data_IF_039558224950
#
_entry.id   IF_039558224950
#
_cell.length_a   1.000
_cell.length_b   1.000
_cell.length_c   1.000
_cell.angle_alpha   90.00
_cell.angle_beta   90.00
_cell.angle_gamma   90.00
#
_symmetry.space_group_name_H-M   'P 1'
#
loop_
_entity.id
_entity.type
_entity.pdbx_description
1 polymer ?
#
# COMPACT_ATOMS: atom_id res chain seq x y z
N UNK A 1 26.62 5.12 -32.46
CA UNK A 1 26.38 6.21 -31.68
C UNK A 1 27.45 6.76 -30.28
N UNK A 2 28.11 7.64 -30.64
CA UNK A 2 28.97 8.75 -29.78
C UNK A 2 28.64 8.62 -28.20
N UNK A 3 28.45 7.92 -27.41
CA UNK A 3 28.88 8.42 -25.99
C UNK A 3 27.57 9.15 -25.03
N UNK A 4 26.18 8.90 -26.31
CA UNK A 4 25.10 9.40 -25.30
C UNK A 4 25.05 9.10 -23.80
N UNK A 5 25.22 9.62 -22.78
CA UNK A 5 25.16 8.83 -21.53
C UNK A 5 23.70 8.45 -21.15
N UNK A 6 22.84 8.78 -21.44
CA UNK A 6 21.09 8.39 -21.17
C UNK A 6 21.07 7.27 -21.73
N UNK A 7 21.73 7.02 -23.11
CA UNK A 7 21.37 5.93 -23.88
C UNK A 7 22.17 4.33 -22.55
N UNK A 8 23.51 4.88 -22.52
CA UNK A 8 23.97 3.94 -21.56
C UNK A 8 23.31 3.67 -20.32
N UNK A 9 22.51 4.69 -19.67
CA UNK A 9 22.21 4.54 -18.50
C UNK A 9 20.87 3.81 -18.52
N UNK A 10 19.70 4.11 -20.14
CA UNK A 10 18.71 2.92 -20.54
C UNK A 10 19.99 1.11 -20.40
N UNK A 11 20.70 1.08 -20.91
CA UNK A 11 20.85 -0.12 -21.12
C UNK A 11 21.72 -0.54 -20.21
N UNK A 12 22.33 -0.26 -19.03
CA UNK A 12 22.69 -0.56 -17.61
C UNK A 12 22.10 -0.91 -17.02
N UNK A 13 20.76 -0.48 -16.97
CA UNK A 13 19.16 -1.04 -16.28
C UNK A 13 18.84 -1.89 -16.83
N UNK A 14 18.73 -1.88 -18.23
CA UNK A 14 17.61 -2.84 -18.76
C UNK A 14 18.98 -4.45 -18.55
N UNK A 15 20.60 -4.10 -18.96
CA UNK A 15 21.31 -5.73 -18.65
C UNK A 15 21.74 -5.71 -17.30
N UNK A 16 21.96 -4.99 -16.06
CA UNK A 16 21.60 -5.22 -14.75
C UNK A 16 20.17 -5.68 -14.49
N UNK A 17 19.28 -5.52 -14.59
CA UNK A 17 18.17 -6.63 -14.76
C UNK A 17 17.85 -7.54 -14.90
N UNK A 18 18.37 -7.81 -16.72
CA UNK A 18 18.42 -9.04 -16.87
C UNK A 18 19.95 -9.80 -16.89
N UNK A 19 20.51 -9.14 -16.09
CA UNK A 19 21.79 -10.02 -15.50
C UNK A 19 21.50 -10.60 -14.25
N UNK A 20 20.76 -9.69 -13.99
CA UNK A 20 20.43 -10.03 -12.06
C UNK A 20 19.13 -11.51 -12.17
N UNK A 21 18.25 -11.24 -12.81
CA UNK A 21 17.49 -12.51 -13.28
C UNK A 21 18.12 -13.77 -14.14
N UNK A 22 19.58 -13.63 -14.58
CA UNK A 22 20.24 -14.83 -15.25
C UNK A 22 21.10 -15.29 -14.33
N UNK A 23 21.49 -14.61 -13.25
CA UNK A 23 22.45 -15.38 -12.52
C UNK A 23 22.02 -15.91 -10.96
N UNK A 24 20.55 -15.49 -10.87
CA UNK A 24 19.85 -16.68 -9.73
C UNK A 24 18.73 -17.39 -10.58
N UNK A 25 18.81 -18.68 -9.76
CA UNK A 25 17.50 -19.30 -10.17
C UNK A 25 16.27 -18.94 -9.72
N UNK A 26 15.81 -18.62 -10.67
CA UNK A 26 14.80 -18.05 -10.99
C UNK A 26 13.44 -18.60 -10.49
N UNK A 27 13.59 -19.69 -9.75
CA UNK A 27 12.32 -20.10 -9.00
C UNK A 27 11.36 -19.31 -8.07
N UNK A 28 11.77 -18.51 -7.29
CA UNK A 28 11.92 -17.23 -6.54
C UNK A 28 11.32 -15.66 -6.75
N UNK A 29 11.92 -15.58 -8.32
CA UNK A 29 12.06 -14.56 -8.70
C UNK A 29 10.61 -14.01 -9.58
N UNK A 30 9.80 -13.21 -9.14
CA UNK A 30 8.53 -13.15 -10.48
C UNK A 30 8.79 -12.47 -11.82
N UNK A 31 7.96 -13.03 -12.78
CA UNK A 31 8.95 -11.78 -14.06
C UNK A 31 8.78 -10.68 -13.97
N UNK A 32 9.23 -9.77 -14.39
CA UNK A 32 9.09 -8.47 -14.47
C UNK A 32 9.30 -8.12 -15.94
N UNK A 33 8.46 -7.44 -16.70
CA UNK A 33 7.75 -7.57 -17.71
C UNK A 33 8.04 -5.91 -17.97
N UNK A 34 9.54 -5.75 -18.35
CA UNK A 34 10.04 -4.52 -19.44
C UNK A 34 9.48 -4.18 -20.49
N UNK A 35 8.88 -3.41 -20.79
CA UNK A 35 8.42 -2.92 -22.04
C UNK A 35 9.69 -2.06 -23.04
N UNK A 36 9.64 -2.56 -24.41
CA UNK A 36 10.53 -1.71 -25.04
C UNK A 36 10.13 -0.12 -24.38
N UNK A 37 11.48 0.25 -24.05
CA UNK A 37 11.90 2.25 -24.07
C UNK A 37 11.91 2.42 -25.67
N UNK A 38 10.92 2.35 -26.29
CA UNK A 38 11.22 2.55 -27.76
C UNK A 38 11.63 4.10 -28.30
N UNK A 39 10.30 5.15 -27.30
CA UNK A 39 10.08 6.01 -27.54
C UNK A 39 10.96 7.21 -26.59
N UNK A 40 11.90 6.85 -25.61
CA UNK A 40 12.59 7.83 -25.22
C UNK A 40 13.44 8.91 -25.95
N UNK A 41 13.10 10.06 -26.14
CA UNK A 41 14.36 10.83 -26.54
C UNK A 41 15.15 11.43 -25.79
N UNK A 42 16.68 10.38 -25.59
CA UNK A 42 17.74 10.46 -24.86
C UNK A 42 18.79 11.55 -25.11
N UNK A 43 18.51 11.97 -26.13
CA UNK A 43 19.46 13.26 -26.54
C UNK A 43 18.72 14.29 -25.70
N UNK A 44 17.85 14.21 -25.42
CA UNK A 44 17.07 15.70 -24.49
C UNK A 44 16.80 15.35 -23.22
N UNK A 45 17.12 13.88 -22.71
CA UNK A 45 16.66 13.49 -21.53
C UNK A 45 15.60 13.02 -21.31
N UNK A 46 14.43 13.23 -21.88
CA UNK A 46 13.24 13.68 -21.75
C UNK A 46 12.11 12.12 -22.51
N UNK A 47 11.29 11.86 -21.60
CA UNK A 47 10.61 11.17 -21.92
C UNK A 47 9.54 11.51 -23.04
N UNK A 48 9.49 11.11 -24.49
CA UNK A 48 8.22 11.38 -24.77
C UNK A 48 6.99 10.59 -24.86
N UNK A 49 6.92 9.60 -24.75
CA UNK A 49 5.72 8.76 -24.39
C UNK A 49 6.13 8.00 -23.12
N UNK A 50 5.05 7.51 -22.84
CA UNK A 50 4.39 6.74 -21.62
C UNK A 50 5.12 5.08 -21.73
N UNK A 51 6.19 4.72 -22.04
CA UNK A 51 7.00 3.66 -21.74
C UNK A 51 6.77 3.41 -20.05
N UNK A 52 6.22 1.79 -20.27
CA UNK A 52 5.74 1.07 -19.11
C UNK A 52 6.49 -0.07 -18.64
N UNK A 53 6.86 -0.07 -17.66
CA UNK A 53 6.95 -1.29 -16.99
C UNK A 53 5.71 -1.64 -15.87
N UNK A 54 5.67 -3.13 -15.36
CA UNK A 54 5.08 -3.59 -14.73
C UNK A 54 5.40 -4.62 -13.75
N UNK A 55 5.55 -4.24 -12.30
CA UNK A 55 6.42 -5.30 -11.25
C UNK A 55 5.12 -5.69 -11.13
N UNK A 56 5.10 -7.70 -11.30
CA UNK A 56 4.52 -8.48 -11.13
C UNK A 56 4.19 -8.69 -9.19
N UNK A 57 3.45 -8.86 -8.85
CA UNK A 57 3.41 -8.75 -7.43
C UNK A 57 2.57 -10.32 -7.29
N UNK A 58 3.41 -10.38 -6.85
CA UNK A 58 2.96 -12.01 -6.53
C UNK A 58 2.47 -12.81 -5.34
N UNK A 59 1.46 -13.85 -5.72
CA UNK A 59 0.35 -14.45 -4.63
C UNK A 59 0.90 -15.84 -3.75
N UNK A 60 1.96 -16.58 -4.43
CA UNK A 60 2.32 -18.16 -4.30
C UNK A 60 2.84 -17.90 -2.47
N UNK A 61 2.08 -17.89 -1.45
CA UNK A 61 2.67 -17.98 0.13
C UNK A 61 2.20 -19.27 -0.09
N UNK A 62 3.16 -20.45 -0.48
CA UNK A 62 3.34 -21.77 -0.67
C UNK A 62 4.00 -21.82 0.82
N UNK A 63 3.76 -22.74 2.02
CA UNK A 63 4.90 -23.28 3.01
C UNK A 63 4.19 -24.98 2.86
N UNK A 64 5.86 -25.40 2.69
CA UNK A 64 6.23 -26.50 2.81
C UNK A 64 5.43 -27.36 3.66
N UNK A 65 5.07 -28.61 3.56
CA UNK A 65 4.49 -29.22 4.20
C UNK A 65 3.60 -29.01 5.59
N UNK A 66 2.57 -27.86 5.51
CA UNK A 66 1.74 -27.38 5.86
C UNK A 66 0.59 -27.59 5.52
N UNK A 67 -0.58 -28.03 6.24
CA UNK A 67 -2.17 -28.00 6.01
C UNK A 67 -2.47 -26.71 5.63
N UNK A 68 -2.48 -26.23 4.35
CA UNK A 68 -3.51 -25.04 4.30
C UNK A 68 -5.05 -25.38 3.87
N UNK A 69 -6.19 -24.08 3.74
CA UNK A 69 -6.86 -24.13 3.64
C UNK A 69 -7.56 -23.00 2.58
N UNK A 70 -7.57 -22.78 1.42
CA UNK A 70 -7.87 -21.61 0.30
C UNK A 70 -9.31 -21.39 0.97
N UNK A 71 -9.89 -20.13 1.38
CA UNK A 71 -10.77 -19.18 1.86
C UNK A 71 -11.46 -18.90 0.58
N UNK A 72 -10.42 -17.94 0.02
CA UNK A 72 -11.08 -17.25 -0.92
C UNK A 72 -9.60 -17.31 -2.03
N UNK A 73 -9.55 -17.49 -3.57
CA UNK A 73 -8.85 -17.49 -4.67
C UNK A 73 -9.60 -16.35 -5.78
N UNK A 74 -10.73 -16.23 -5.31
CA UNK A 74 -11.71 -15.29 -6.36
C UNK A 74 -11.96 -14.18 -5.79
N UNK A 75 -12.45 -13.11 -6.05
CA UNK A 75 -12.81 -12.26 -5.22
C UNK A 75 -14.59 -11.97 -4.77
N UNK A 76 -14.51 -12.18 -3.34
CA UNK A 76 -16.00 -12.14 -3.16
C UNK A 76 -16.46 -11.12 -2.68
N UNK A 77 -17.53 -10.58 -3.31
CA UNK A 77 -18.12 -9.53 -3.21
C UNK A 77 -19.44 -9.21 -2.01
N UNK A 78 -19.80 -8.50 -1.12
CA UNK A 78 -20.33 -9.04 -0.20
C UNK A 78 -21.44 -7.61 -0.19
N UNK A 79 -22.46 -7.52 -0.55
CA UNK A 79 -23.42 -6.37 -0.26
C UNK A 79 -24.35 -5.64 0.33
N UNK A 80 -23.72 -6.08 1.68
CA UNK A 80 -24.61 -6.18 2.64
C UNK A 80 -26.05 -6.94 3.12
N UNK A 81 -25.87 -7.98 2.58
CA UNK A 81 -27.31 -9.00 2.09
C UNK A 81 -26.78 -10.46 2.21
N UNK A 82 -25.04 -10.45 1.66
CA UNK A 82 -24.96 -11.88 1.70
C UNK A 82 -23.53 -12.54 2.79
N UNK A 83 -23.30 -13.82 2.80
CA UNK A 83 -22.58 -14.30 3.70
C UNK A 83 -21.93 -15.38 3.36
N UNK A 84 -20.52 -15.96 4.06
CA UNK A 84 -19.69 -17.12 3.92
C UNK A 84 -19.80 -17.94 5.33
N UNK A 85 -20.44 -18.72 5.46
CA UNK A 85 -20.29 -19.76 6.74
C UNK A 85 -19.60 -21.41 5.64
N UNK A 86 -17.83 -21.18 6.68
CA UNK A 86 -17.29 -21.73 6.01
C UNK A 86 -17.47 -23.00 6.91
N UNK A 87 -18.33 -23.34 7.89
CA UNK A 87 -18.33 -24.46 9.13
C UNK A 87 -16.67 -24.60 9.71
N UNK A 88 -15.89 -24.31 9.42
CA UNK A 88 -14.36 -24.35 10.31
C UNK A 88 -14.96 -23.25 11.66
N UNK A 89 -14.86 -24.29 12.38
CA UNK A 89 -14.20 -23.44 13.61
C UNK A 89 -12.93 -23.75 14.35
N UNK A 90 -12.27 -22.28 14.28
CA UNK A 90 -10.78 -22.23 15.01
C UNK A 90 -10.55 -22.03 16.27
N UNK A 91 -12.14 -22.05 17.16
CA UNK A 91 -12.02 -21.99 18.51
C UNK A 91 -12.15 -23.43 19.11
N UNK A 92 -12.86 -24.38 18.50
CA UNK A 92 -13.00 -25.85 18.73
C UNK A 92 -11.92 -26.47 19.52
N UNK A 93 -10.78 -26.46 19.07
CA UNK A 93 -9.54 -26.84 20.02
C UNK A 93 -8.30 -25.82 19.85
N UNK A 94 -7.37 -25.98 20.82
CA UNK A 94 -6.33 -25.77 20.85
C UNK A 94 -5.07 -25.63 20.02
N UNK A 95 -5.06 -25.26 18.63
CA UNK A 95 -4.41 -25.39 17.92
C UNK A 95 -3.56 -24.25 17.26
N UNK A 96 -2.49 -23.99 16.69
CA UNK A 96 -2.11 -22.70 16.09
C UNK A 96 -2.90 -22.59 14.65
N UNK A 97 -3.02 -21.70 14.44
CA UNK A 97 -3.40 -20.98 13.09
C UNK A 97 -2.86 -19.75 12.55
N UNK A 98 -2.47 -19.85 11.49
CA UNK A 98 -2.82 -18.31 10.56
C UNK A 98 -3.92 -18.19 9.59
N UNK A 99 -4.43 -16.52 9.11
CA UNK A 99 -5.24 -16.47 8.74
C UNK A 99 -4.85 -15.39 8.19
N UNK A 100 -4.84 -15.14 6.63
CA UNK A 100 -4.79 -13.69 5.85
C UNK A 100 -5.61 -13.45 4.94
N UNK A 101 -5.86 -12.24 4.69
CA UNK A 101 -7.16 -11.87 4.21
C UNK A 101 -6.15 -10.53 3.18
N UNK A 102 -6.68 -10.71 2.09
CA UNK A 102 -6.83 -9.48 1.23
C UNK A 102 -8.12 -9.19 1.16
N UNK A 103 -8.63 -7.59 1.36
CA UNK A 103 -9.75 -7.23 1.86
C UNK A 103 -9.95 -5.59 1.39
N UNK A 104 -10.91 -5.44 1.32
CA UNK A 104 -11.62 -3.98 1.08
C UNK A 104 -13.18 -4.13 2.11
N UNK A 105 -12.72 -2.88 3.08
CA UNK A 105 -14.79 -2.27 3.27
C UNK A 105 -14.81 -1.45 3.13
N UNK A 106 -16.26 -1.33 2.15
CA UNK A 106 -16.66 -0.80 1.25
C UNK A 106 -16.60 0.85 2.28
N UNK A 107 -16.76 2.08 1.83
CA UNK A 107 -16.76 3.32 2.64
C UNK A 107 -18.42 3.57 3.36
N UNK A 108 -19.95 2.88 2.68
CA UNK A 108 -20.95 2.89 2.79
C UNK A 108 -21.30 1.66 4.34
N UNK A 109 -20.83 1.30 4.09
CA UNK A 109 -20.88 -0.15 5.15
C UNK A 109 -21.21 0.25 6.14
N UNK A 110 -22.26 -0.17 6.48
CA UNK A 110 -22.94 0.23 8.37
C UNK A 110 -22.21 -0.18 9.57
N UNK A 111 -22.16 0.87 10.47
CA UNK A 111 -21.74 0.93 11.75
C UNK A 111 -22.04 -0.60 12.56
N UNK A 112 -20.94 -0.58 12.96
CA UNK A 112 -21.18 -2.40 13.14
C UNK A 112 -21.39 -3.95 12.78
N UNK A 113 -21.40 -3.36 11.16
CA UNK A 113 -21.21 -4.53 9.87
C UNK A 113 -19.68 -5.11 10.41
N UNK A 114 -19.78 -6.73 9.82
CA UNK A 114 -19.10 -7.70 10.16
C UNK A 114 -18.43 -8.11 8.79
N UNK A 115 -17.35 -7.90 8.83
CA UNK A 115 -16.63 -8.62 7.37
C UNK A 115 -16.14 -10.14 7.32
N UNK A 116 -15.59 -10.48 8.84
CA UNK A 116 -15.25 -11.59 9.40
C UNK A 116 -15.18 -11.86 10.81
N UNK A 117 -15.76 -13.12 11.14
CA UNK A 117 -15.68 -13.60 12.20
C UNK A 117 -15.46 -14.99 12.87
N UNK A 118 -14.70 -15.30 13.63
CA UNK A 118 -14.98 -16.74 14.52
C UNK A 118 -15.54 -16.33 15.57
N UNK A 119 -15.96 -16.38 16.51
CA UNK A 119 -17.12 -15.65 17.67
C UNK A 119 -18.36 -16.09 18.29
N UNK A 120 -18.61 -16.02 19.25
CA UNK A 120 -19.55 -16.26 20.33
C UNK A 120 -19.96 -15.07 21.65
N UNK A 121 -20.97 -14.48 21.18
CA UNK A 121 -21.68 -13.45 21.93
C UNK A 121 -21.43 -14.08 23.65
N UNK A 122 -22.04 -15.27 23.97
CA UNK A 122 -22.27 -15.64 25.18
C UNK A 122 -20.86 -15.89 25.60
N UNK A 123 -19.89 -15.17 25.92
CA UNK A 123 -18.59 -15.49 26.74
C UNK A 123 -17.86 -14.42 26.14
N UNK A 124 -17.84 -13.32 25.01
CA UNK A 124 -16.87 -12.48 24.13
C UNK A 124 -15.97 -13.75 24.00
N UNK A 125 -15.50 -15.08 23.35
CA UNK A 125 -14.68 -15.29 22.54
C UNK A 125 -14.60 -15.44 21.39
N UNK A 126 -13.51 -15.31 20.77
CA UNK A 126 -12.88 -15.11 19.40
C UNK A 126 -12.91 -13.98 19.06
N UNK A 127 -12.52 -14.03 17.45
CA UNK A 127 -12.38 -12.89 17.12
C UNK A 127 -13.26 -12.13 16.03
N UNK A 128 -13.83 -10.60 16.18
CA UNK A 128 -14.14 -10.40 15.17
C UNK A 128 -13.78 -9.12 14.18
N UNK A 129 -13.80 -8.87 13.36
CA UNK A 129 -13.47 -7.65 12.18
C UNK A 129 -14.61 -7.15 11.95
N UNK A 130 -14.89 -5.87 12.23
CA UNK A 130 -16.22 -5.69 11.84
C UNK A 130 -15.73 -3.57 11.90
N UNK A 131 -16.70 -3.21 11.50
CA UNK A 131 -17.02 -1.65 10.86
C UNK A 131 -17.17 -0.44 12.56
N UNK A 132 -15.90 0.10 12.66
CA UNK A 132 -16.23 1.20 13.68
C UNK A 132 -16.02 2.40 13.82
N UNK A 133 -16.11 3.21 12.82
CA UNK A 133 -15.13 4.93 12.76
C UNK A 133 -13.72 4.42 11.89
N UNK A 134 -14.10 3.05 10.76
CA UNK A 134 -13.13 2.76 10.56
C UNK A 134 -12.95 0.94 10.70
N UNK A 135 -11.84 0.12 9.69
CA UNK A 135 -12.09 -0.93 10.32
C UNK A 135 -11.63 -1.57 11.18
N UNK A 136 -11.98 -2.51 12.74
CA UNK A 136 -11.70 -3.06 13.50
C UNK A 136 -11.18 -4.74 13.67
N UNK A 137 -10.45 -5.26 14.43
CA UNK A 137 -10.40 -6.63 14.60
C UNK A 137 -10.30 -6.32 15.90
N UNK A 138 -10.79 -7.46 16.72
CA UNK A 138 -11.35 -7.46 18.15
C UNK A 138 -11.01 -9.37 18.45
N UNK A 139 -10.36 -9.34 19.53
CA UNK A 139 -10.90 -10.44 20.36
C UNK A 139 -11.41 -10.06 21.61
N UNK A 140 -12.47 -10.99 21.88
CA UNK A 140 -13.55 -10.50 23.23
C UNK A 140 -13.24 -8.59 23.44
N UNK A 141 -12.84 -8.46 24.59
CA UNK A 141 -13.00 -7.25 24.56
C UNK A 141 -12.11 -5.90 24.17
N UNK A 142 -10.96 -6.51 23.46
CA UNK A 142 -9.86 -6.03 23.26
C UNK A 142 -9.87 -5.74 21.90
N UNK A 143 -9.56 -4.29 20.88
CA UNK A 143 -9.59 -4.59 19.73
C UNK A 143 -8.21 -3.55 19.25
N UNK A 144 -7.90 -3.74 17.90
CA UNK A 144 -6.67 -2.58 17.53
C UNK A 144 -7.87 -2.33 15.90
N UNK A 145 -6.89 -1.27 14.94
CA UNK A 145 -7.56 -0.64 14.27
C UNK A 145 -6.98 -1.36 12.90
N UNK A 146 -7.77 -1.35 12.13
CA UNK A 146 -7.48 -1.98 10.65
C UNK A 146 -7.01 -0.60 9.43
N UNK A 147 -7.43 -1.49 8.11
CA UNK A 147 -7.16 -0.30 7.46
C UNK A 147 -8.52 0.87 7.60
N UNK A 148 -8.25 2.06 6.63
CA UNK A 148 -9.48 2.95 6.22
C UNK A 148 -10.74 2.25 5.50
N UNK A 149 -11.56 2.72 5.44
CA UNK A 149 -12.59 2.38 4.49
C UNK A 149 -12.67 2.59 3.48
N UNK A 150 -12.85 1.73 2.60
CA UNK A 150 -12.85 2.33 1.22
C UNK A 150 -11.25 2.04 0.60
N UNK A 151 -10.31 1.31 1.34
CA UNK A 151 -9.05 0.87 1.37
C UNK A 151 -8.68 -0.30 0.82
N UNK A 152 -8.35 -1.21 0.23
CA UNK A 152 -7.70 -2.63 -0.19
C UNK A 152 -6.61 -2.76 0.97
N UNK A 153 -6.48 -3.50 1.74
CA UNK A 153 -4.98 -3.87 2.28
C UNK A 153 -5.32 -5.54 2.98
N UNK A 154 -4.01 -5.96 3.43
CA UNK A 154 -4.02 -7.18 4.08
C UNK A 154 -4.06 -6.96 5.64
N UNK A 155 -4.70 -8.20 6.30
CA UNK A 155 -4.72 -8.26 7.75
C UNK A 155 -4.36 -9.85 7.46
N UNK A 156 -3.57 -10.08 8.75
CA UNK A 156 -3.05 -11.67 9.18
C UNK A 156 -3.47 -12.08 10.26
N UNK A 157 -4.43 -12.26 11.30
CA UNK A 157 -4.26 -13.12 12.18
C UNK A 157 -3.91 -14.33 12.69
N UNK A 158 -2.94 -14.37 13.71
CA UNK A 158 -2.24 -15.67 14.10
C UNK A 158 -2.36 -15.81 15.65
N UNK A 159 -2.64 -17.49 15.44
CA UNK A 159 -3.17 -17.76 16.96
C UNK A 159 -2.20 -18.99 17.34
N UNK A 160 -1.44 -19.30 18.68
CA UNK A 160 -0.05 -20.07 18.62
C UNK A 160 -1.06 -21.02 19.66
N UNK A 161 -0.71 -21.83 20.07
CA UNK A 161 -1.19 -23.18 20.82
C UNK A 161 -1.09 -22.84 22.16
N UNK A 162 -1.55 -22.71 22.56
CA UNK A 162 -1.48 -22.23 24.31
C UNK A 162 -1.19 -21.09 24.56
N UNK A 163 -1.64 -20.25 23.52
CA UNK A 163 -1.97 -18.23 24.30
C UNK A 163 -3.04 -18.35 24.25
N UNK A 164 -3.36 -17.52 24.62
CA UNK A 164 -4.52 -16.29 25.42
C UNK A 164 -5.00 -15.93 24.52
N UNK A 165 -4.70 -15.76 23.53
CA UNK A 165 -4.98 -14.62 22.14
C UNK A 165 -4.91 -14.99 20.85
N UNK A 166 -4.75 -13.64 20.35
CA UNK A 166 -4.24 -13.89 18.49
C UNK A 166 -3.34 -12.49 18.44
N UNK A 167 -2.43 -12.93 17.61
CA UNK A 167 -1.73 -11.52 17.44
C UNK A 167 -1.96 -11.15 15.85
N UNK A 168 -2.20 -10.13 15.72
CA UNK A 168 -2.91 -8.75 14.60
C UNK A 168 -1.71 -8.64 14.20
N UNK A 169 -1.15 -8.18 12.57
CA UNK A 169 -0.75 -8.14 11.77
C UNK A 169 -1.60 -7.16 10.36
N UNK A 170 -1.78 -5.82 10.78
CA UNK A 170 -2.14 -4.80 10.07
C UNK A 170 -1.60 -3.71 9.53
N UNK A 171 -1.80 -3.31 8.14
CA UNK A 171 -1.33 -1.81 7.97
C UNK A 171 -1.55 -0.77 9.23
N UNK A 172 -0.98 -0.11 10.16
CA UNK A 172 -1.29 0.80 10.85
C UNK A 172 -1.80 1.69 10.09
N UNK A 173 -2.75 2.22 9.68
CA UNK A 173 -3.25 3.54 9.14
C UNK A 173 -2.55 5.15 9.63
N UNK A 174 -1.61 4.95 10.95
CA UNK A 174 -1.05 5.94 11.18
C UNK A 174 0.44 6.20 11.76
N UNK A 175 0.90 4.58 11.35
CA UNK A 175 2.25 4.04 11.77
C UNK A 175 2.28 3.18 10.52
N UNK A 176 3.42 3.84 10.25
CA UNK A 176 4.14 3.26 8.59
C UNK A 176 4.30 2.02 9.08
N UNK A 177 4.56 1.05 10.05
CA UNK A 177 4.78 -0.31 10.20
C UNK A 177 3.37 -1.00 10.59
N UNK A 178 3.59 -1.88 9.91
CA UNK A 178 2.83 -3.39 10.26
C UNK A 178 2.40 -3.28 11.39
N UNK A 179 1.31 -3.09 11.98
CA UNK A 179 1.22 -2.58 13.30
C UNK A 179 1.05 -4.13 13.96
N UNK A 180 1.55 -4.80 14.72
CA UNK A 180 1.78 -5.91 15.38
C UNK A 180 0.70 -5.25 17.43
N UNK A 181 -0.12 -5.80 17.43
CA UNK A 181 -1.28 -6.37 18.96
C UNK A 181 -1.37 -7.55 18.53
N UNK A 182 -1.12 -7.60 20.36
CA UNK A 182 -1.60 -9.23 21.02
C UNK A 182 -2.53 -8.73 22.07
N UNK A 183 -3.92 -9.23 21.01
CA UNK A 183 -4.91 -9.46 21.69
C UNK A 183 -5.18 -10.34 23.02
N UNK A 184 -4.66 -10.26 23.96
CA UNK A 184 -5.13 -11.27 25.05
C UNK A 184 -6.32 -11.72 25.84
N UNK A 185 -6.86 -12.64 26.00
CA UNK A 185 -7.71 -13.21 26.72
C UNK A 185 -8.02 -14.55 27.26
N UNK A 186 -8.36 -14.98 28.13
CA UNK A 186 -8.74 -16.35 28.80
C UNK A 186 -9.55 -17.21 27.41
N UNK A 187 -9.04 -17.75 26.91
CA UNK A 187 -9.44 -18.96 26.07
C UNK A 187 -10.03 -19.41 26.45
N UNK A 188 -11.94 -19.73 25.91
CA UNK A 188 -12.58 -21.27 26.34
C UNK A 188 -12.68 -21.71 24.76
N UNK A 189 -12.95 -23.04 25.09
CA UNK A 189 -13.04 -24.17 23.89
C UNK A 189 -14.51 -24.15 23.25
N UNK A 190 -14.94 -23.65 22.14
CA UNK A 190 -15.85 -23.15 21.38
C UNK A 190 -16.31 -24.24 20.45
N UNK A 191 -16.95 -25.10 19.95
CA UNK A 191 -17.28 -25.88 19.07
C UNK A 191 -18.11 -25.21 17.94
N UNK A 192 -19.04 -24.27 18.56
CA UNK A 192 -20.70 -23.52 18.01
C UNK A 192 -20.16 -22.57 17.01
N UNK A 193 -18.90 -22.00 17.00
CA UNK A 193 -18.40 -20.72 16.52
C UNK A 193 -17.61 -21.48 15.37
N UNK A 194 -18.23 -20.60 14.27
CA UNK A 194 -17.98 -21.18 13.01
C UNK A 194 -17.54 -19.71 12.17
N UNK A 195 -16.04 -19.68 11.61
CA UNK A 195 -15.76 -18.66 10.67
C UNK A 195 -16.67 -18.12 9.69
N UNK A 196 -17.20 -16.71 9.89
CA UNK A 196 -18.26 -16.76 9.12
C UNK A 196 -17.76 -15.19 8.24
N UNK A 197 -18.00 -14.69 6.85
CA UNK A 197 -17.32 -13.57 6.16
C UNK A 197 -18.79 -12.68 6.04
N UNK A 198 -18.39 -11.64 5.96
CA UNK A 198 -19.78 -10.83 5.20
C UNK A 198 -20.70 -10.52 6.36
N UNK A 199 -20.74 -11.11 7.40
CA UNK A 199 -21.83 -10.45 8.24
C UNK A 199 -21.21 -11.43 10.00
N UNK A 200 -21.89 -10.86 10.89
CA UNK A 200 -22.08 -11.75 11.87
C UNK A 200 -23.16 -13.30 12.08
N UNK A 201 -22.78 -13.97 12.87
CA UNK A 201 -23.33 -15.24 13.18
C UNK A 201 -24.01 -14.73 14.59
N UNK A 202 -25.16 -14.79 15.48
CA UNK A 202 -25.49 -14.53 16.50
C UNK A 202 -25.81 -16.17 17.23
N UNK A 203 -25.58 -16.68 18.49
CA UNK A 203 -25.65 -17.37 19.65
C UNK A 203 -26.63 -17.93 19.16
N UNK A 204 -27.93 -17.85 18.39
CA UNK A 204 -29.06 -18.57 18.35
C UNK A 204 -28.76 -19.17 16.57
N UNK A 205 -28.08 -18.27 16.03
CA UNK A 205 -27.28 -19.21 14.50
C UNK A 205 -27.92 -18.01 13.76
N UNK A 206 -28.71 -16.98 14.32
CA UNK A 206 -28.99 -15.91 13.00
C UNK A 206 -27.89 -15.25 12.43
N UNK A 207 -28.05 -14.96 11.45
CA UNK A 207 -27.18 -13.64 10.51
C UNK A 207 -27.56 -12.17 10.42
N UNK A 208 -26.03 -11.32 11.20
CA UNK A 208 -26.81 -10.15 11.46
C UNK A 208 -25.62 -9.24 11.06
N UNK A 209 -25.96 -7.89 11.01
CA UNK A 209 -24.95 -6.78 10.76
C UNK A 209 -23.97 -7.43 9.40
N UNK A 210 -24.75 -7.61 8.39
CA UNK A 210 -23.80 -7.48 7.03
C UNK A 210 -23.01 -6.23 6.67
N UNK A 211 -22.17 -6.84 6.05
CA UNK A 211 -20.92 -6.04 5.67
C UNK A 211 -21.24 -5.68 4.28
N UNK A 212 -20.59 -4.13 3.96
CA UNK A 212 -20.49 -4.26 1.91
C UNK A 212 -19.03 -4.18 2.32
N UNK A 213 -18.19 -4.92 0.95
CA UNK A 213 -16.70 -4.93 0.83
C UNK A 213 -16.53 -6.30 -0.22
N UNK A 214 -15.62 -6.46 -0.43
CA UNK A 214 -14.43 -7.36 -1.18
C UNK A 214 -13.28 -8.12 -0.55
N UNK A 215 -13.45 -9.41 -0.60
CA UNK A 215 -12.33 -10.41 0.19
C UNK A 215 -12.00 -10.57 -1.12
N UNK A 216 -11.00 -10.39 -1.74
CA UNK A 216 -10.00 -10.67 -3.19
C UNK A 216 -9.35 -11.73 -3.11
N UNK A 217 -9.17 -12.42 -1.83
CA UNK A 217 -7.99 -13.53 -1.71
C UNK A 217 -8.30 -13.72 0.22
N UNK A 218 -7.70 -15.10 0.44
CA UNK A 218 -7.90 -15.30 1.73
C UNK A 218 -7.35 -16.45 1.75
N UNK A 219 -6.44 -16.98 3.13
CA UNK A 219 -5.81 -18.33 3.08
C UNK A 219 -6.01 -18.60 4.39
N UNK A 220 -5.93 -19.78 4.90
CA UNK A 220 -6.09 -20.31 6.71
C UNK A 220 -5.06 -21.60 5.81
N UNK A 221 -3.67 -21.43 7.68
CA UNK A 221 -3.17 -22.42 7.64
C UNK A 221 -3.11 -23.25 8.85
N UNK A 222 -3.03 -24.43 9.37
CA UNK A 222 -3.23 -24.71 10.49
C UNK A 222 -1.82 -25.12 11.01
N UNK A 223 -0.93 -24.03 11.09
CA UNK A 223 0.17 -23.81 11.97
C UNK A 223 0.56 -22.53 12.53
N UNK A 224 1.61 -22.69 13.24
CA UNK A 224 2.15 -21.28 13.68
C UNK A 224 3.33 -21.06 12.39
N UNK A 225 2.88 -20.09 11.46
CA UNK A 225 3.90 -19.70 10.46
C UNK A 225 4.79 -18.93 11.45
N UNK A 226 4.79 -18.34 12.87
CA UNK A 226 5.78 -17.38 13.25
C UNK A 226 5.82 -15.87 13.27
N UNK A 227 6.64 -14.83 13.49
CA UNK A 227 6.46 -13.15 13.28
C UNK A 227 6.39 -12.93 12.33
N UNK A 228 7.66 -13.59 11.63
CA UNK A 228 8.70 -12.76 10.27
C UNK A 228 8.07 -13.15 8.60
N UNK A 229 7.31 -14.30 8.74
CA UNK A 229 6.32 -15.02 8.02
C UNK A 229 4.70 -14.17 8.11
N UNK A 230 4.34 -13.78 9.09
CA UNK A 230 3.55 -12.95 9.12
C UNK A 230 3.30 -11.59 9.02
N UNK A 231 4.26 -11.02 9.25
CA UNK A 231 4.78 -9.48 9.23
C UNK A 231 4.98 -9.87 7.61
N UNK A 232 5.68 -10.84 7.32
CA UNK A 232 6.13 -10.97 5.42
C UNK A 232 4.46 -11.12 4.61
N UNK A 233 4.09 -11.66 5.12
CA UNK A 233 2.25 -11.50 4.71
C UNK A 233 1.68 -10.63 5.08
N UNK A 234 1.21 -9.94 5.66
CA UNK A 234 0.99 -8.46 5.96
C UNK A 234 1.62 -7.26 5.42
N UNK A 235 2.65 -7.48 4.79
CA UNK A 235 2.96 -6.29 3.72
C UNK A 235 2.97 -6.44 2.33
N UNK A 236 2.23 -7.90 2.17
CA UNK A 236 2.12 -7.96 0.87
C UNK A 236 1.09 -7.69 0.30
N UNK A 237 1.13 -7.29 -1.53
CA UNK A 237 -0.38 -6.86 -2.09
C UNK A 237 -0.83 -7.44 -3.03
N UNK A 238 -1.53 -7.75 -3.48
CA UNK A 238 -2.16 -7.99 -4.92
C UNK A 238 -1.61 -7.35 -6.59
N UNK A 239 -1.65 -5.67 -5.82
CA UNK A 239 -2.09 -5.05 -6.76
C UNK A 239 -0.63 -4.84 -7.77
N UNK A 240 -0.56 -5.84 -8.99
CA UNK A 240 0.80 -5.42 -9.69
C UNK A 240 0.92 -3.81 -9.86
N UNK A 241 2.11 -3.15 -10.28
CA UNK A 241 2.37 -2.40 -10.24
C UNK A 241 2.61 -1.69 -11.25
N UNK A 242 2.05 -0.68 -12.19
CA UNK A 242 2.31 -0.59 -13.10
C UNK A 242 2.87 1.02 -13.05
N UNK A 243 4.39 1.49 -13.90
CA UNK A 243 4.83 2.20 -14.00
C UNK A 243 4.87 3.04 -15.27
N UNK A 244 5.70 4.34 -15.12
CA UNK A 244 5.44 5.09 -16.53
C UNK A 244 6.47 5.41 -16.16
N UNK A 245 7.59 5.64 -17.22
CA UNK A 245 8.80 6.46 -17.23
C UNK A 245 8.40 7.60 -17.52
N UNK A 246 9.12 8.82 -16.16
CA UNK A 246 8.45 10.18 -16.27
C UNK A 246 9.91 11.14 -16.15
N UNK A 247 11.65 10.77 -16.58
CA UNK A 247 12.43 11.76 -16.61
C UNK A 247 13.26 10.72 -16.41
N UNK A 248 14.87 10.94 -16.62
CA UNK A 248 16.34 10.90 -16.70
C UNK A 248 17.02 12.11 -15.30
N UNK A 249 17.97 11.22 -15.15
CA UNK A 249 18.49 12.22 -13.92
C UNK A 249 18.25 13.33 -13.06
N UNK A 250 16.91 12.67 -12.74
CA UNK A 250 16.36 14.03 -12.12
C UNK A 250 16.58 14.35 -10.61
N UNK A 251 17.22 13.02 -9.96
CA UNK A 251 17.60 13.17 -8.67
C UNK A 251 18.72 13.01 -8.07
N UNK A 252 19.47 13.24 -7.35
CA UNK A 252 20.86 13.05 -6.29
C UNK A 252 20.28 12.00 -5.48
N UNK A 253 21.64 10.58 -5.84
CA UNK A 253 21.48 9.87 -5.38
C UNK A 253 21.86 10.12 -3.88
N UNK A 254 21.33 9.27 -2.75
CA UNK A 254 21.65 9.49 -0.82
C UNK A 254 22.54 9.40 -0.57
N UNK A 255 23.45 8.45 -1.07
CA UNK A 255 24.48 7.58 -0.80
C UNK A 255 25.87 8.89 -1.91
N UNK A 256 25.55 9.41 -2.62
CA UNK A 256 26.15 10.32 -3.53
C UNK A 256 25.71 11.32 -4.07
N UNK A 257 25.78 12.37 -3.44
CA UNK A 257 25.42 13.71 -4.16
C UNK A 257 26.40 14.01 -5.26
N UNK A 258 27.30 13.36 -6.08
CA UNK A 258 27.45 14.31 -7.11
C UNK A 258 26.84 13.02 -7.64
N UNK A 259 26.34 12.41 -8.17
CA UNK A 259 25.37 11.03 -8.96
C UNK A 259 24.43 11.55 -8.89
N UNK A 260 23.90 11.37 -9.57
CA UNK A 260 22.12 11.12 -10.37
C UNK A 260 21.70 10.07 -10.63
N UNK A 261 20.13 9.41 -9.92
CA UNK A 261 19.37 7.94 -10.60
C UNK A 261 19.66 8.17 -12.01
N UNK A 262 19.29 6.87 -12.57
CA UNK A 262 19.62 7.28 -13.88
C UNK A 262 18.25 7.50 -15.02
N UNK A 263 16.80 6.38 -14.37
CA UNK A 263 15.68 6.73 -14.37
C UNK A 263 14.57 6.70 -13.77
N UNK A 264 13.87 7.98 -13.80
CA UNK A 264 12.65 7.79 -12.37
C UNK A 264 11.31 7.05 -13.26
N UNK A 265 10.66 6.78 -12.26
CA UNK A 265 9.03 6.34 -12.62
C UNK A 265 8.00 6.77 -12.00
N UNK A 266 6.96 6.74 -12.72
CA UNK A 266 5.75 7.66 -11.69
C UNK A 266 4.69 6.56 -12.20
N UNK A 267 3.77 5.89 -11.28
CA UNK A 267 3.02 5.57 -11.18
C UNK A 267 1.57 5.44 -12.29
N UNK A 268 1.16 4.55 -12.77
CA UNK A 268 -0.09 4.55 -13.73
C UNK A 268 -1.57 4.53 -13.21
N UNK A 269 -1.22 4.31 -11.95
CA UNK A 269 -2.66 4.01 -11.59
C UNK A 269 -2.42 4.40 -9.97
N UNK A 270 -3.75 4.53 -9.23
CA UNK A 270 -3.28 4.62 -7.55
C UNK A 270 -2.63 3.54 -6.80
N UNK A 271 -2.50 3.39 -5.84
CA UNK A 271 -2.32 2.39 -5.11
C UNK A 271 -3.90 1.92 -4.17
N UNK A 272 -4.21 0.73 -4.08
CA UNK A 272 -5.52 0.26 -3.71
C UNK A 272 -6.02 0.69 -2.31
N UNK A 273 -4.81 1.60 -1.90
CA UNK A 273 -5.20 2.44 -0.17
C UNK A 273 -5.02 3.37 -0.16
N UNK A 274 -5.84 3.78 0.46
CA UNK A 274 -5.88 5.64 1.01
C UNK A 274 -5.32 6.10 2.07
N UNK A 275 -4.16 6.62 2.26
CA UNK A 275 -3.58 7.17 3.07
C UNK A 275 -3.55 8.43 3.92
N UNK A 276 -3.34 9.01 5.04
CA UNK A 276 -3.29 10.42 5.41
C UNK A 276 -1.52 10.70 5.03
N UNK A 277 -1.10 11.66 4.88
CA UNK A 277 -0.02 11.90 4.85
C UNK A 277 0.78 12.03 6.32
N UNK A 278 0.00 12.89 7.06
CA UNK A 278 0.36 13.01 9.09
C UNK A 278 -0.89 12.11 9.95
N UNK A 279 -0.83 11.92 10.79
CA UNK A 279 -1.67 11.29 11.88
C UNK A 279 -1.95 12.73 12.07
N UNK A 280 -1.58 13.90 12.35
CA UNK A 280 -2.46 15.42 12.80
C UNK A 280 -2.40 16.02 11.60
N UNK A 281 -3.57 17.07 11.99
CA UNK A 281 -3.81 17.84 10.61
C UNK A 281 -2.31 19.12 10.76
N UNK A 282 -1.05 18.34 10.19
CA UNK A 282 0.21 19.33 10.14
C UNK A 282 0.85 19.06 9.08
N UNK A 283 1.81 19.97 8.27
CA UNK A 283 2.69 19.79 7.50
C UNK A 283 3.88 20.18 7.76
N UNK A 284 4.30 20.50 9.23
CA UNK A 284 5.50 20.92 9.45
C UNK A 284 6.58 19.46 9.40
N UNK A 285 7.23 20.02 8.37
CA UNK A 285 8.53 18.93 8.40
C UNK A 285 8.57 18.79 7.17
N UNK A 286 7.15 19.03 6.22
CA UNK A 286 6.83 19.11 4.85
C UNK A 286 7.21 17.29 4.22
N UNK A 287 7.39 16.89 3.30
CA UNK A 287 7.84 15.63 2.64
C UNK A 287 8.76 14.92 3.68
N UNK A 288 9.62 15.80 4.43
CA UNK A 288 10.63 14.91 4.97
C UNK A 288 10.16 14.00 6.60
N UNK A 289 9.44 14.43 7.06
CA UNK A 289 8.70 14.49 8.47
C UNK A 289 7.37 13.81 8.01
N UNK A 290 7.17 13.65 6.61
CA UNK A 290 5.88 12.65 6.43
C UNK A 290 5.38 11.14 6.72
N UNK A 291 4.37 10.92 7.76
CA UNK A 291 4.32 9.74 8.40
C UNK A 291 4.22 8.52 6.94
N UNK A 292 3.37 8.94 6.38
CA UNK A 292 3.55 7.81 5.37
C UNK A 292 4.69 7.71 4.14
N UNK A 293 6.19 8.35 4.51
CA UNK A 293 7.12 7.76 3.58
C UNK A 293 7.68 6.55 5.04
N UNK A 294 7.89 6.18 5.79
CA UNK A 294 7.78 4.76 6.32
C UNK A 294 7.04 3.94 6.04
N UNK A 295 5.69 4.45 5.75
CA UNK A 295 4.63 2.85 4.95
C UNK A 295 5.55 3.17 3.82
N UNK A 296 6.01 4.05 2.95
CA UNK A 296 6.49 3.78 1.26
C UNK A 296 7.56 3.14 1.46
N UNK A 297 8.36 3.63 2.06
CA UNK A 297 9.66 2.80 2.49
C UNK A 297 9.85 1.43 3.42
N UNK A 298 9.25 1.54 3.91
CA UNK A 298 9.36 0.08 4.60
C UNK A 298 7.97 -0.82 4.41
N UNK A 299 7.02 -0.89 3.95
CA UNK A 299 6.20 -1.18 3.89
C UNK A 299 6.36 -2.17 2.41
N UNK A 300 5.58 -0.76 1.60
CA UNK A 300 5.96 -1.00 -0.11
C UNK A 300 7.08 -1.83 -0.66
N UNK A 301 8.13 -0.96 -0.21
CA UNK A 301 9.33 -1.59 -0.56
C UNK A 301 9.65 -2.97 -0.03
N UNK A 302 9.55 -2.81 0.97
CA UNK A 302 9.56 -4.90 1.32
C UNK A 302 8.39 -5.80 0.90
N UNK A 303 7.77 -5.28 -0.08
CA UNK A 303 6.46 -6.22 -0.62
C UNK A 303 7.31 -6.32 -1.95
N UNK A 304 8.14 -5.60 -2.55
CA UNK A 304 8.35 -5.98 -4.10
C UNK A 304 9.47 -7.28 -4.15
N UNK A 305 9.34 -7.76 -4.97
CA UNK A 305 9.87 -8.66 -5.71
C UNK A 305 11.87 -8.42 -5.50
N UNK A 306 12.37 -9.43 -4.12
CA UNK A 306 13.94 -8.88 -3.88
C UNK A 306 14.91 -8.50 -5.27
N UNK A 307 14.73 -8.33 -6.75
CA UNK A 307 15.09 -7.48 -7.89
C UNK A 307 14.95 -6.48 -7.73
N UNK A 308 13.50 -5.96 -7.73
CA UNK A 308 12.97 -4.66 -7.36
C UNK A 308 13.50 -3.74 -6.17
N UNK A 309 13.75 -4.00 -4.94
CA UNK A 309 14.41 -3.86 -3.62
C UNK A 309 16.02 -3.66 -4.13
N UNK A 310 16.82 -4.51 -4.66
CA UNK A 310 18.43 -4.07 -5.04
C UNK A 310 18.18 -2.97 -6.24
N UNK A 311 17.37 -2.77 -7.42
CA UNK A 311 17.80 -1.77 -8.08
C UNK A 311 16.79 -0.16 -8.00
N UNK A 312 15.88 -0.26 -7.35
CA UNK A 312 15.69 1.04 -6.57
C UNK A 312 16.31 1.64 -5.79
N UNK A 313 16.71 2.96 -5.82
CA UNK A 313 17.70 3.89 -5.26
C UNK A 313 17.25 4.52 -4.55
N UNK A 314 18.06 4.81 -3.45
CA UNK A 314 17.28 5.98 -2.70
C UNK A 314 17.73 7.38 -2.89
N UNK A 315 17.04 8.41 -3.15
CA UNK A 315 17.50 9.24 -3.79
C UNK A 315 16.91 10.48 -2.50
N UNK A 316 17.51 11.90 -3.38
CA UNK A 316 17.30 12.90 -2.59
C UNK A 316 16.00 14.02 -3.03
N UNK A 317 14.93 14.23 -2.30
CA UNK A 317 13.60 14.21 -2.78
C UNK A 317 13.57 15.87 -2.42
N UNK A 318 13.26 16.67 -2.70
CA UNK A 318 13.34 18.41 -2.48
C UNK A 318 11.53 17.99 -1.71
N UNK A 319 11.40 18.90 -0.91
CA UNK A 319 10.28 19.50 -0.46
C UNK A 319 9.88 20.97 0.45
N UNK A 320 9.20 22.05 0.19
CA UNK A 320 9.03 22.75 1.32
C UNK A 320 9.02 22.23 2.81
N UNK A 321 9.40 22.69 3.79
CA UNK A 321 9.15 22.32 5.49
C UNK A 321 7.84 22.37 5.89
N UNK A 322 7.37 23.20 4.93
CA UNK A 322 5.53 23.47 5.79
C UNK A 322 5.80 24.38 6.32
N UNK A 323 5.04 24.49 7.36
CA UNK A 323 4.40 25.38 8.47
C UNK A 323 4.57 26.82 7.84
N UNK A 324 3.77 27.04 6.73
CA UNK A 324 3.91 28.54 6.68
C UNK A 324 5.48 29.33 5.63
N UNK A 325 6.06 27.97 5.64
CA UNK A 325 7.91 28.13 5.17
C UNK A 325 7.85 28.34 3.78
N UNK A 326 8.64 28.83 3.17
CA UNK A 326 9.32 28.56 2.06
C UNK A 326 10.74 28.27 1.61
N UNK A 327 11.29 27.84 2.77
CA UNK A 327 12.83 27.22 2.56
C UNK A 327 12.24 25.45 1.94
N UNK A 328 12.95 25.22 1.06
CA UNK A 328 13.29 23.31 0.28
C UNK A 328 14.25 22.99 1.32
N UNK A 329 14.08 21.50 1.49
CA UNK A 329 14.78 20.85 2.15
C UNK A 329 14.93 19.41 1.51
N UNK A 330 15.88 18.62 1.25
CA UNK A 330 15.75 17.51 0.87
C UNK A 330 15.74 16.35 1.97
N UNK A 331 14.92 14.73 1.73
CA UNK A 331 14.84 13.64 2.41
C UNK A 331 15.03 12.33 1.11
N UNK A 332 15.81 11.58 2.53
CA UNK A 332 16.32 10.58 1.41
C UNK A 332 15.06 9.92 1.49
N UNK A 333 14.73 9.15 -0.28
CA UNK A 333 13.19 8.30 -0.32
C UNK A 333 13.28 7.06 -1.28
N UNK A 334 13.30 5.97 -0.79
CA UNK A 334 13.13 4.88 -1.85
C UNK A 334 12.02 5.11 -2.79
N UNK A 335 10.91 5.38 -2.09
CA UNK A 335 9.53 5.77 -3.03
C UNK A 335 8.84 7.31 -2.40
N UNK A 336 8.36 8.02 -2.76
CA UNK A 336 8.01 9.33 -2.75
C UNK A 336 7.02 9.89 -3.51
N UNK A 337 5.70 10.42 -3.12
CA UNK A 337 5.04 11.04 -4.31
C UNK A 337 5.18 11.65 -5.04
N UNK A 338 4.76 12.56 -5.99
CA UNK A 338 5.15 13.55 -6.96
C UNK A 338 5.05 15.24 -6.67
N UNK A 339 5.59 15.72 -6.86
CA UNK A 339 5.64 17.59 -6.64
C UNK A 339 4.50 18.17 -7.25
N UNK A 340 4.15 19.23 -6.83
CA UNK A 340 3.55 20.26 -7.55
C UNK A 340 4.29 21.06 -8.73
N UNK A 341 5.63 21.15 -8.71
CA UNK A 341 6.40 21.37 -9.53
C UNK A 341 6.04 20.03 -10.89
N UNK A 342 6.31 19.07 -10.70
CA UNK A 342 6.47 17.92 -11.16
C UNK A 342 5.14 17.47 -12.21
N UNK A 343 4.04 17.53 -11.45
CA UNK A 343 2.64 17.50 -11.92
C UNK A 343 2.10 19.05 -12.67
N UNK A 344 3.06 20.11 -12.54
CA UNK A 344 2.12 21.28 -12.87
C UNK A 344 2.65 22.50 -13.20
N UNK A 345 4.15 22.51 -14.31
CA UNK A 345 5.32 23.30 -14.39
C UNK A 345 4.23 24.50 -15.21
N UNK A 346 3.30 24.53 -15.30
CA UNK A 346 2.97 25.68 -15.97
C UNK A 346 2.37 26.89 -14.53
N UNK A 347 2.44 26.07 -13.34
CA UNK A 347 2.17 26.53 -12.06
C UNK A 347 3.61 27.09 -11.25
N UNK A 348 4.64 27.31 -11.84
CA UNK A 348 5.88 27.63 -11.47
C UNK A 348 5.54 28.80 -10.62
N UNK A 349 5.37 28.86 -9.49
CA UNK A 349 4.81 29.64 -7.74
C UNK A 349 6.15 28.69 -7.03
N UNK A 350 6.85 29.74 -6.67
CA UNK A 350 7.69 30.04 -5.67
C UNK A 350 7.06 29.02 -4.44
N UNK A 351 7.16 28.61 -3.45
CA UNK A 351 8.57 27.99 -3.65
C UNK A 351 8.85 26.89 -4.39
N UNK A 352 7.83 26.02 -4.90
CA UNK A 352 7.48 24.52 -5.30
C UNK A 352 8.33 24.44 -6.60
N UNK A 353 8.79 25.61 -7.58
CA UNK A 353 9.85 25.10 -8.58
C UNK A 353 11.10 24.39 -8.25
N UNK A 354 12.07 24.35 -6.99
CA UNK A 354 12.25 23.44 -6.53
C UNK A 354 12.68 22.50 -6.03
N UNK A 355 10.56 21.70 -5.78
CA UNK A 355 10.51 20.40 -5.66
C UNK A 355 11.08 19.11 -6.57
N UNK A 356 11.16 19.80 -7.93
CA UNK A 356 11.07 18.38 -8.50
C UNK A 356 11.01 19.09 -10.20
N UNK A 357 11.55 18.51 -11.04
CA UNK A 357 11.52 18.47 -12.12
C UNK A 357 10.56 18.40 -13.07
N UNK A 358 9.59 19.25 -14.28
CA UNK A 358 8.64 18.87 -14.83
C UNK A 358 8.10 17.65 -15.42
N UNK A 359 7.32 16.81 -15.16
CA UNK A 359 7.32 15.46 -16.20
C UNK A 359 6.67 16.08 -17.22
N UNK A 360 7.14 15.60 -18.24
CA UNK A 360 6.82 15.92 -19.55
C UNK A 360 5.44 15.74 -20.32
N UNK A 361 5.19 14.64 -20.26
CA UNK A 361 3.45 13.99 -20.27
C UNK A 361 2.69 14.99 -19.34
N UNK A 362 2.81 15.26 -17.92
CA UNK A 362 1.82 15.85 -17.27
C UNK A 362 1.73 17.54 -18.03
N UNK A 363 0.66 17.58 -19.14
CA UNK A 363 0.55 18.71 -20.14
C UNK A 363 -0.60 19.48 -19.43
N UNK A 364 -1.82 18.65 -19.33
CA UNK A 364 -2.91 19.32 -18.68
C UNK A 364 -3.67 18.62 -17.79
N UNK A 365 -5.18 18.74 -17.52
CA UNK A 365 -5.71 18.16 -16.38
C UNK A 365 -6.13 16.42 -16.86
N UNK A 366 -6.35 16.16 -18.12
CA UNK A 366 -6.47 15.10 -18.26
C UNK A 366 -5.30 13.85 -18.08
N UNK A 367 -4.03 14.47 -18.26
CA UNK A 367 -2.81 13.48 -18.25
C UNK A 367 -2.52 13.36 -16.92
N UNK A 368 -2.99 14.04 -15.73
CA UNK A 368 -2.88 14.18 -14.20
C UNK A 368 -3.91 13.40 -13.91
N UNK A 369 -5.34 13.21 -14.38
CA UNK A 369 -6.08 12.05 -13.81
C UNK A 369 -5.65 10.67 -13.70
N UNK A 370 -5.73 10.24 -12.88
CA UNK A 370 -5.32 8.86 -12.02
C UNK A 370 -6.32 8.06 -11.42
N UNK A 371 -6.40 7.06 -11.64
CA UNK A 371 -7.65 5.75 -11.43
C UNK A 371 -7.19 5.20 -10.24
N UNK A 372 -8.58 5.12 -9.32
CA UNK A 372 -8.23 3.74 -8.45
C UNK A 372 -8.06 2.34 -8.99
N UNK A 373 -8.11 1.31 -8.12
CA UNK A 373 -8.16 0.06 -8.48
C UNK A 373 -9.38 -0.56 -9.23
N UNK A 374 -10.45 0.35 -9.20
CA UNK A 374 -11.61 0.24 -10.23
C UNK A 374 -11.87 0.87 -10.98
N UNK A 375 -10.68 1.30 -11.38
CA UNK A 375 -10.56 2.19 -12.66
C UNK A 375 -11.53 3.25 -12.80
N UNK A 376 -11.92 4.00 -11.27
CA UNK A 376 -12.44 5.50 -11.69
C UNK A 376 -11.75 6.28 -11.08
N UNK A 377 -11.90 7.51 -11.53
CA UNK A 377 -10.56 8.81 -11.12
C UNK A 377 -10.94 8.93 -9.68
N UNK A 378 -9.88 9.34 -9.35
CA UNK A 378 -9.96 9.56 -7.64
C UNK A 378 -8.67 10.54 -7.25
N UNK A 379 -8.72 11.18 -6.03
CA UNK A 379 -7.76 12.69 -5.98
C UNK A 379 -6.79 11.69 -5.22
N UNK A 380 -5.57 12.06 -5.49
CA UNK A 380 -4.26 11.37 -4.67
C UNK A 380 -3.49 12.85 -4.09
N UNK A 381 -2.43 12.45 -3.09
CA UNK A 381 -1.47 13.41 -2.53
C UNK A 381 -0.41 13.95 -3.57
N UNK A 382 -0.04 15.22 -3.49
CA UNK A 382 1.64 15.08 -3.75
C UNK A 382 2.17 15.67 -2.13
N UNK A 383 3.73 15.13 -2.75
CA UNK A 383 4.54 15.35 -1.51
C UNK A 383 4.34 17.08 -0.74
N UNK A 384 3.95 18.24 -2.27
CA UNK A 384 4.36 19.26 -1.58
C UNK A 384 3.17 19.56 -0.52
N UNK A 385 3.78 20.62 0.64
CA UNK A 385 2.85 21.20 1.34
C UNK A 385 2.27 22.10 1.14
N UNK A 386 1.02 22.85 1.50
CA UNK A 386 0.94 24.35 1.50
C UNK A 386 1.66 25.54 1.71
N UNK A 387 2.62 26.16 1.08
CA UNK A 387 3.31 27.35 2.19
C UNK A 387 2.49 28.28 2.46
N UNK A 388 1.51 28.33 2.69
CA UNK A 388 0.73 29.76 3.26
C UNK A 388 -0.46 28.89 4.38
N UNK A 389 -0.29 28.01 4.55
CA UNK A 389 -1.30 27.25 5.71
C UNK A 389 -0.30 25.92 6.28
N UNK A 390 -0.36 25.90 7.68
CA UNK A 390 0.60 24.75 8.35
C UNK A 390 0.12 23.54 8.65
N UNK A 391 -1.33 23.49 8.26
CA UNK A 391 -1.95 22.36 8.32
C UNK A 391 -2.69 21.07 6.83
N UNK A 392 -2.42 22.00 5.79
CA UNK A 392 -2.55 21.09 4.02
C UNK A 392 -1.63 21.11 3.35
N UNK A 393 -1.75 20.06 2.74
CA UNK A 393 -1.06 19.65 1.41
C UNK A 393 -1.50 19.72 0.40
N UNK A 394 -0.63 20.01 -1.05
CA UNK A 394 -1.74 20.13 -2.01
C UNK A 394 -1.61 18.43 -2.33
N UNK A 395 -3.29 18.60 -3.23
CA UNK A 395 -3.47 17.17 -4.00
C UNK A 395 -3.89 17.45 -5.61
N UNK A 396 -4.10 16.25 -6.26
CA UNK A 396 -4.63 16.31 -7.38
C UNK A 396 -6.14 15.90 -7.16
N UNK A 397 -7.14 16.49 -7.63
CA UNK A 397 -8.45 16.50 -7.71
C UNK A 397 -8.71 15.19 -8.81
N UNK A 398 -10.42 14.96 -8.48
CA UNK A 398 -10.52 13.84 -9.93
C UNK A 398 -10.90 13.97 -11.20
N UNK A 399 -10.75 15.60 -11.47
CA UNK A 399 -10.60 16.18 -12.96
C UNK A 399 -9.03 16.73 -13.16
N UNK A 400 -8.33 16.63 -12.27
CA UNK A 400 -6.96 16.40 -12.80
C UNK A 400 -6.66 17.93 -12.16
N UNK A 401 -6.97 18.39 -11.48
CA UNK A 401 -6.75 19.91 -10.58
C UNK A 401 -6.21 19.70 -9.76
N UNK A 402 -5.33 20.72 -9.35
CA UNK A 402 -4.62 21.05 -7.73
C UNK A 402 -5.31 21.66 -7.08
N UNK A 403 -5.12 21.13 -5.65
CA UNK A 403 -5.87 21.63 -4.70
C UNK A 403 -5.27 21.31 -3.07
N UNK A 404 -4.81 23.14 -3.16
CA UNK A 404 -4.24 23.33 -1.74
C UNK A 404 -4.43 22.76 -0.24
N UNK A 405 -5.81 22.78 0.13
CA UNK A 405 -6.41 22.74 1.46
C UNK A 405 -6.72 21.54 1.84
N UNK A 406 -5.86 20.36 1.45
CA UNK A 406 -6.82 18.89 1.92
C UNK A 406 -5.55 18.90 2.92
N UNK A 407 -6.57 18.62 3.98
CA UNK A 407 -5.49 18.35 5.79
C UNK A 407 -4.72 17.10 5.87
N UNK A 408 -3.47 17.48 6.43
CA UNK A 408 -3.13 16.18 6.12
C UNK A 408 -3.48 14.93 6.75
N UNK A 409 -3.93 14.80 7.47
CA UNK A 409 -4.93 13.53 8.65
C UNK A 409 -5.82 13.14 7.68
N UNK A 410 -6.43 13.51 6.24
CA UNK A 410 -7.14 13.27 5.63
C UNK A 410 -6.51 11.85 4.81
N UNK A 411 -7.61 11.06 4.09
CA UNK A 411 -7.17 9.76 3.39
C UNK A 411 -7.43 10.24 1.72
N UNK A 412 -6.22 10.14 1.09
CA UNK A 412 -6.35 10.29 -0.13
C UNK A 412 -5.72 9.09 -0.94
N UNK A 413 -5.86 9.08 -1.82
CA UNK A 413 -4.62 8.00 -2.96
C UNK A 413 -3.38 8.51 -2.78
N UNK A 414 -2.33 7.16 -3.12
CA UNK A 414 -1.36 7.10 -3.51
C UNK A 414 -1.17 7.19 -4.60
N UNK A 415 0.01 8.10 -5.57
CA UNK A 415 0.32 7.57 -6.96
C UNK A 415 2.04 7.88 -6.52
N UNK A 416 2.56 6.46 -6.46
CA UNK A 416 3.86 6.02 -6.06
C UNK A 416 4.48 6.89 -7.52
N UNK A 417 6.34 7.52 -6.84
CA UNK A 417 7.13 7.64 -7.62
C UNK A 417 8.48 6.60 -7.06
N UNK A 418 9.48 6.45 -8.13
CA UNK A 418 11.02 6.12 -7.54
C UNK A 418 11.87 5.89 -8.59
N UNK A 419 13.06 5.65 -8.48
CA UNK A 419 13.89 5.41 -9.40
C UNK A 419 15.16 4.86 -9.29
N UNK A 420 15.82 4.52 -10.06
CA UNK A 420 16.70 3.61 -10.21
C UNK A 420 18.28 4.26 -10.88
#
# INVERSE_FOLDING_TARGET
>A
VNGDKDINAVYDVCEYVSGYFRDKQLSDLRPVEIYAMTKVNLEQSVVSDKDAITIKMGNDFTFSDVEEKVLFNEPKIFTGKNYVDTGVSLLAEDRSWVMALDYRIDEDSAANSVIAQCFQTNGMNGFRFWVNSGSKVAWGTESTNGAHLGSRDMIVLRHTKGENGIHVYAANTTAAEIGYIQLNRTRTTQTNATLVFGCAKADDGAYERYAKGTIYWGKLWYTDLGDAACRKLAAWTHQDFTFEACGFKQYYLSDNSNKRCSISFIQAGLLGQKMTLNTGSTNTGGWADANIRTFLDGRILNALPIGWQQIIKQVKVGSTIGDKSSEVVTADSYFYLPSVAELFPSQNVEPYIYEGTAISFMTDNTSRICNDENGNPAAYWTRSPNAQYGSYFWSVTVTGEYYGFTPANNAQGIRLMFSV
#
